data_IF_438927458309
#
_entry.id   IF_438927458309
#
_cell.length_a   1.000
_cell.length_b   1.000
_cell.length_c   1.000
_cell.angle_alpha   90.00
_cell.angle_beta   90.00
_cell.angle_gamma   90.00
#
_symmetry.space_group_name_H-M   'P 1'
#
loop_
_entity.id
_entity.type
_entity.pdbx_description
1 polymer ?
#
# COMPACT_ATOMS: atom_id res chain seq x y z
N UNK A 1 -14.34 9.81 -18.16
CA UNK A 1 -13.99 10.13 -16.43
C UNK A 1 -12.97 9.13 -16.43
N UNK A 2 -11.88 10.29 -15.46
CA UNK A 2 -10.64 9.71 -15.47
C UNK A 2 -10.64 9.00 -13.71
N UNK A 3 -10.95 7.55 -14.33
CA UNK A 3 -11.29 6.62 -12.80
C UNK A 3 -10.02 7.07 -12.02
N UNK A 4 -8.95 7.30 -12.83
CA UNK A 4 -7.73 7.23 -11.28
C UNK A 4 -7.34 8.52 -10.75
N UNK A 5 -8.11 9.23 -10.70
CA UNK A 5 -8.62 10.94 -9.73
C UNK A 5 -9.37 10.54 -8.69
N UNK A 6 -10.70 9.26 -8.88
CA UNK A 6 -11.48 9.23 -7.46
C UNK A 6 -10.40 7.70 -7.13
N UNK A 7 -10.33 7.36 -7.64
CA UNK A 7 -9.79 5.63 -7.22
C UNK A 7 -8.64 5.32 -6.48
N UNK A 8 -7.25 6.29 -7.03
CA UNK A 8 -6.31 6.34 -6.31
C UNK A 8 -6.23 6.84 -4.33
N UNK A 9 -6.83 8.01 -4.19
CA UNK A 9 -6.77 8.40 -3.34
C UNK A 9 -7.77 7.50 -2.00
N UNK A 10 -9.00 7.13 -2.40
CA UNK A 10 -9.54 5.92 -1.92
C UNK A 10 -9.25 4.53 -1.37
N UNK A 11 -8.18 3.99 -2.66
CA UNK A 11 -7.71 2.64 -2.40
C UNK A 11 -6.23 2.81 -1.81
N UNK A 12 -5.61 3.87 -1.97
CA UNK A 12 -4.08 4.35 -0.57
C UNK A 12 -5.26 4.63 0.72
N UNK A 13 -5.93 5.49 1.15
CA UNK A 13 -6.95 5.40 2.52
C UNK A 13 -7.57 3.93 2.91
N UNK A 14 -7.70 3.11 2.16
CA UNK A 14 -8.40 1.74 2.38
C UNK A 14 -7.04 0.85 2.70
N UNK A 15 -6.38 1.19 2.30
CA UNK A 15 -4.75 0.45 2.42
C UNK A 15 -3.96 0.48 3.23
N UNK A 16 -4.44 2.22 3.79
CA UNK A 16 -3.86 2.20 5.00
C UNK A 16 -4.25 1.81 6.47
N UNK A 17 -5.73 1.74 6.13
CA UNK A 17 -6.47 1.18 7.01
C UNK A 17 -6.56 -0.17 7.48
N UNK A 18 -6.26 -1.15 6.28
CA UNK A 18 -5.86 -2.61 6.35
C UNK A 18 -4.42 -2.52 7.17
N UNK A 19 -3.34 -1.53 6.38
CA UNK A 19 -2.27 -2.35 6.95
C UNK A 19 -1.99 -1.78 8.37
N UNK A 20 -2.46 -0.59 9.30
CA UNK A 20 -2.45 -0.19 10.59
C UNK A 20 -3.84 -1.28 11.35
N UNK A 21 -4.78 -1.73 10.84
CA UNK A 21 -5.60 -3.43 11.64
C UNK A 21 -4.41 -3.86 11.26
N UNK A 22 -4.04 -4.67 10.57
CA UNK A 22 -2.93 -5.74 10.42
C UNK A 22 -1.63 -5.40 11.08
N UNK A 23 -1.14 -4.10 11.34
CA UNK A 23 -0.24 -4.12 12.42
C UNK A 23 -0.63 -4.33 13.67
N UNK A 24 -1.64 -4.01 14.10
CA UNK A 24 -2.25 -4.11 15.69
C UNK A 24 -2.91 -5.45 16.27
N UNK A 25 -2.64 -6.40 14.53
CA UNK A 25 -3.41 -7.92 15.03
C UNK A 25 -4.48 -8.15 14.71
N UNK A 26 -5.40 -6.86 14.20
CA UNK A 26 -6.34 -6.96 13.31
C UNK A 26 -6.35 -8.00 12.10
N UNK A 27 -7.90 -8.82 11.93
CA UNK A 27 -7.55 -9.44 10.74
C UNK A 27 -7.45 -9.23 9.63
N UNK A 28 -6.96 -9.79 8.37
CA UNK A 28 -6.83 -9.63 7.42
C UNK A 28 -7.51 -9.12 6.38
N UNK A 29 -7.29 -8.36 5.70
CA UNK A 29 -8.46 -7.14 5.08
C UNK A 29 -7.62 -7.23 3.15
N UNK A 30 -7.82 -8.85 2.84
CA UNK A 30 -6.63 -8.65 1.44
C UNK A 30 -7.04 -7.58 0.11
N UNK A 31 -8.47 -7.29 0.03
CA UNK A 31 -9.33 -6.69 -0.89
C UNK A 31 -8.53 -5.01 -0.87
N UNK A 32 -8.23 -4.42 0.25
CA UNK A 32 -7.77 -3.08 0.20
C UNK A 32 -6.21 -3.18 0.19
N UNK A 33 -5.48 -4.00 0.88
CA UNK A 33 -3.81 -4.11 0.19
C UNK A 33 -4.04 -4.33 -1.18
N UNK A 34 -4.77 -4.97 -1.74
CA UNK A 34 -4.72 -5.34 -3.67
C UNK A 34 -5.31 -4.09 -3.84
N UNK A 35 -6.18 -3.20 -3.70
CA UNK A 35 -6.62 -2.13 -3.81
C UNK A 35 -6.12 -0.91 -4.24
N UNK A 36 -4.73 -0.80 -2.75
CA UNK A 36 -3.68 -0.19 -2.47
C UNK A 36 -2.41 -0.19 -3.30
N UNK A 37 -2.27 -1.80 -3.71
CA UNK A 37 -0.84 -1.97 -4.16
C UNK A 37 -1.47 -1.52 -5.67
N UNK A 38 -2.58 -1.43 -6.31
CA UNK A 38 -2.82 -1.37 -7.90
C UNK A 38 -2.82 0.16 -8.06
N UNK A 39 -3.11 0.76 -6.91
CA UNK A 39 -2.97 2.59 -6.75
C UNK A 39 -1.56 2.32 -6.48
N UNK A 40 -0.79 2.02 -5.82
CA UNK A 40 0.93 2.32 -6.34
C UNK A 40 1.38 2.49 -7.64
N UNK A 41 0.71 1.16 -7.97
CA UNK A 41 1.20 1.02 -9.39
C UNK A 41 0.86 1.79 -10.42
N UNK A 42 -0.68 2.51 -10.49
CA UNK A 42 -0.60 3.39 -11.19
C UNK A 42 -0.09 4.71 -10.76
N UNK A 43 0.40 5.02 -9.84
CA UNK A 43 1.16 5.85 -9.35
C UNK A 43 2.37 5.86 -10.21
N UNK A 44 3.23 4.68 -9.95
CA UNK A 44 4.14 4.50 -10.80
C UNK A 44 4.37 4.76 -12.38
N UNK A 45 3.09 4.41 -12.76
CA UNK A 45 3.11 4.44 -14.39
C UNK A 45 3.07 5.54 -14.38
N UNK A 46 2.44 6.41 -13.75
CA UNK A 46 2.12 7.60 -13.94
C UNK A 46 3.08 9.12 -13.84
N UNK A 47 3.76 8.96 -12.76
CA UNK A 47 4.99 10.20 -12.19
C UNK A 47 6.74 9.77 -12.88
N UNK A 48 6.96 11.06 -12.59
CA UNK A 48 8.41 11.02 -12.76
C UNK A 48 9.08 11.30 -11.21
N UNK A 49 9.43 9.52 -11.53
CA UNK A 49 10.08 9.37 -9.84
C UNK A 49 11.40 9.58 -9.74
N UNK A 50 12.22 9.85 -8.84
CA UNK A 50 13.77 9.68 -9.12
C UNK A 50 13.94 8.03 -8.88
N UNK A 51 14.70 7.29 -8.95
CA UNK A 51 15.23 5.54 -8.89
C UNK A 51 15.12 5.15 -7.92
N UNK A 52 15.28 6.04 -6.94
CA UNK A 52 14.88 5.35 -5.21
C UNK A 52 13.72 5.62 -5.06
N UNK A 53 12.76 6.64 -4.94
CA UNK A 53 11.06 6.60 -5.04
C UNK A 53 10.91 5.18 -5.63
N UNK A 54 11.01 5.37 -7.11
CA UNK A 54 10.51 4.20 -7.93
C UNK A 54 10.44 3.05 -6.99
N UNK A 55 11.84 2.40 -6.80
CA UNK A 55 12.36 1.44 -6.21
C UNK A 55 10.88 1.17 -5.09
N UNK A 56 11.38 2.46 -3.82
CA UNK A 56 10.31 2.25 -3.10
C UNK A 56 9.10 2.04 -3.32
N UNK A 57 8.48 2.30 -4.43
CA UNK A 57 7.06 2.29 -5.03
C UNK A 57 6.85 0.40 -5.43
N UNK A 58 7.67 0.48 -5.72
CA UNK A 58 7.46 -1.11 -6.20
C UNK A 58 7.69 -1.95 -5.12
N UNK A 59 8.34 -1.98 -3.92
CA UNK A 59 8.63 -2.39 -3.02
C UNK A 59 7.37 -2.59 -2.15
N UNK A 60 6.57 -1.42 -2.34
CA UNK A 60 5.32 -1.21 -1.40
C UNK A 60 4.20 -1.82 -1.75
N UNK A 61 4.55 -1.89 -3.59
CA UNK A 61 3.51 -3.21 -4.40
C UNK A 61 3.68 -4.82 -4.03
N UNK A 62 4.34 -5.08 -4.18
CA UNK A 62 4.96 -6.32 -3.77
C UNK A 62 4.73 -6.59 -2.42
N UNK A 63 5.12 -5.60 -1.68
CA UNK A 63 4.81 -6.24 -0.11
C UNK A 63 3.37 -6.15 -0.10
N UNK A 64 2.37 -5.41 -0.06
CA UNK A 64 1.14 -5.39 -0.12
C UNK A 64 0.32 -6.63 -0.93
N UNK A 65 1.00 -6.65 -2.27
CA UNK A 65 0.65 -8.09 -3.04
C UNK A 65 0.88 -9.52 -1.88
N UNK A 66 1.61 -9.78 -1.43
CA UNK A 66 2.33 -10.42 -0.65
C UNK A 66 1.99 -10.86 0.47
N UNK A 67 1.44 -9.80 1.32
CA UNK A 67 0.46 -9.99 2.46
C UNK A 67 -0.80 -9.98 2.59
N UNK A 68 -1.27 -9.64 1.02
CA UNK A 68 -2.62 -9.52 0.79
C UNK A 68 -2.90 -11.19 0.26
N UNK A 69 -1.80 -12.37 -0.29
CA UNK A 69 -1.90 -13.42 -0.72
C UNK A 69 -1.79 -14.76 0.58
N UNK A 70 -0.54 -13.96 1.40
CA UNK A 70 -0.21 -15.13 1.97
C UNK A 70 -0.32 -14.89 3.33
N UNK A 71 -2.00 -15.39 4.01
CA UNK A 71 -2.11 -15.25 5.07
C UNK A 71 -1.31 -15.73 6.09
N UNK A 72 -0.13 -16.65 5.86
CA UNK A 72 0.64 -17.69 7.01
C UNK A 72 2.03 -16.21 7.38
N UNK A 73 2.37 -14.97 6.45
CA UNK A 73 2.89 -14.35 6.43
C UNK A 73 2.63 -13.04 7.21
N UNK A 74 1.43 -12.56 6.59
CA UNK A 74 0.48 -11.39 7.05
C UNK A 74 0.57 -11.08 8.66
N UNK A 75 -0.10 -12.69 9.02
CA UNK A 75 -0.43 -13.35 10.74
C UNK A 75 0.94 -13.17 11.24
N UNK A 76 1.95 -13.54 11.04
CA UNK A 76 3.33 -13.69 11.52
C UNK A 76 3.76 -11.99 12.23
N UNK A 77 4.59 -12.14 13.31
CA UNK A 77 4.88 -11.44 13.61
C UNK A 77 5.63 -9.95 12.98
N UNK A 78 6.86 -10.98 11.87
CA UNK A 78 7.44 -10.24 10.91
C UNK A 78 6.29 -9.39 9.98
N UNK A 79 5.32 -10.11 9.50
CA UNK A 79 3.80 -9.67 9.08
C UNK A 79 3.59 -8.39 9.10
N UNK A 80 2.85 -8.38 10.82
CA UNK A 80 3.12 -7.15 10.92
C UNK A 80 4.17 -5.77 11.25
N UNK A 81 4.95 -6.52 11.46
CA UNK A 81 6.24 -5.30 11.37
C UNK A 81 6.21 -4.73 9.85
N UNK A 82 5.90 -5.64 8.92
CA UNK A 82 6.16 -5.09 7.70
C UNK A 82 4.99 -4.19 7.10
N UNK A 83 3.83 -4.41 7.77
CA UNK A 83 2.77 -3.71 8.07
C UNK A 83 2.52 -2.25 7.93
N UNK A 84 3.57 -1.99 9.18
CA UNK A 84 3.81 -1.01 9.91
C UNK A 84 4.35 -0.08 8.75
N UNK A 85 6.20 -1.02 8.45
CA UNK A 85 6.39 -0.71 7.24
C UNK A 85 6.04 0.44 6.14
N UNK A 86 5.20 -0.59 5.80
CA UNK A 86 4.48 -0.05 4.58
C UNK A 86 3.17 1.11 4.65
N UNK A 87 2.48 0.84 5.81
CA UNK A 87 1.87 1.99 6.19
C UNK A 87 2.30 3.56 6.02
N UNK A 88 3.79 3.51 6.26
CA UNK A 88 4.47 5.00 6.69
C UNK A 88 4.50 5.13 5.15
N UNK A 89 5.24 4.16 4.27
CA UNK A 89 5.45 4.35 2.29
C UNK A 89 4.13 5.14 1.73
N UNK A 90 2.86 4.35 2.46
CA UNK A 90 2.01 4.88 1.98
C UNK A 90 1.41 6.16 2.03
N UNK A 91 1.29 6.70 3.42
CA UNK A 91 1.48 7.94 4.29
C UNK A 91 2.12 8.89 3.36
N UNK A 92 3.43 8.64 3.08
CA UNK A 92 4.51 9.27 2.81
C UNK A 92 3.45 9.80 0.94
N UNK A 93 3.22 8.38 0.70
CA UNK A 93 2.72 8.79 -0.90
C UNK A 93 1.89 9.82 -1.19
N UNK A 94 0.42 9.50 0.05
CA UNK A 94 -0.52 10.51 -0.06
C UNK A 94 0.07 11.90 0.46
N UNK A 95 1.08 11.98 1.07
CA UNK A 95 1.06 13.39 1.60
C UNK A 95 2.17 13.94 0.40
N UNK A 96 2.82 13.14 -0.08
CA UNK A 96 3.23 14.11 -1.71
C UNK A 96 2.58 14.26 -2.78
N UNK A 97 1.08 13.38 -2.64
CA UNK A 97 0.50 13.51 -3.75
C UNK A 97 -0.57 14.32 -3.84
N UNK A 98 -1.33 14.87 -2.64
CA UNK A 98 -2.16 15.77 -2.38
C UNK A 98 -2.12 16.97 -0.99
N UNK A 99 -0.67 17.15 -0.46
CA UNK A 99 -0.14 18.49 -0.59
C UNK A 99 0.56 19.23 -1.46
#
# INVERSE_FOLDING_TARGET
MDLSHGFIPLALNASLSALDALAAGDGLRSDDLIAGAIALDLLASQGHYSHTRFNGLMTAVLGLRILATRQSISESQEGRRAATHFAAIVREMQNHLFN
#
